data_IF_067901655067
#
_entry.id   IF_067901655067
#
_cell.length_a   1.000
_cell.length_b   1.000
_cell.length_c   1.000
_cell.angle_alpha   90.00
_cell.angle_beta   90.00
_cell.angle_gamma   90.00
#
_symmetry.space_group_name_H-M   'P 1'
#
loop_
_entity.id
_entity.type
_entity.pdbx_description
1 polymer ?
#
# COMPACT_ATOMS: atom_id res chain seq x y z
N UNK A 1 -23.30 -66.93 22.47
CA UNK A 1 -23.25 -65.78 21.88
C UNK A 1 -22.17 -64.69 22.30
N UNK A 2 -20.97 -64.60 21.51
CA UNK A 2 -19.91 -64.32 21.52
C UNK A 2 -19.73 -62.79 20.78
N UNK A 3 -19.65 -61.87 22.08
CA UNK A 3 -19.67 -60.33 21.03
C UNK A 3 -18.10 -59.88 21.45
N UNK A 4 -16.99 -60.11 20.18
CA UNK A 4 -16.19 -59.44 19.68
C UNK A 4 -16.10 -58.02 19.86
N UNK A 5 -15.14 -57.82 21.05
CA UNK A 5 -14.66 -55.99 21.03
C UNK A 5 -13.84 -55.72 20.57
N UNK A 6 -14.08 -54.57 19.38
CA UNK A 6 -13.05 -54.14 18.32
C UNK A 6 -12.06 -53.06 18.83
N UNK A 7 -11.15 -52.82 18.68
CA UNK A 7 -10.03 -51.57 19.43
C UNK A 7 -10.28 -50.70 18.99
N UNK A 8 -10.84 -49.26 19.47
CA UNK A 8 -10.61 -48.23 18.91
C UNK A 8 -9.05 -47.44 18.36
N UNK A 9 -8.94 -47.95 17.03
CA UNK A 9 -8.09 -46.48 16.69
C UNK A 9 -8.34 -45.51 16.93
N UNK A 10 -7.77 -44.53 17.67
CA UNK A 10 -8.11 -43.66 18.00
C UNK A 10 -7.41 -42.67 19.24
N UNK A 11 -6.21 -43.00 19.66
CA UNK A 11 -5.64 -42.29 20.10
C UNK A 11 -3.94 -42.35 19.77
N UNK A 12 -3.50 -41.57 18.59
CA UNK A 12 -1.73 -41.45 18.37
C UNK A 12 -2.27 -40.26 19.41
N UNK A 13 -1.03 -40.35 20.25
CA UNK A 13 -0.26 -39.04 20.78
C UNK A 13 -0.38 -38.14 20.50
N UNK A 14 -0.65 -36.65 21.59
CA UNK A 14 -0.76 -35.66 21.03
C UNK A 14 1.05 -34.79 20.91
N UNK A 15 1.98 -35.62 20.76
CA UNK A 15 3.32 -35.73 20.96
C UNK A 15 3.69 -35.69 19.28
N UNK A 16 3.25 -36.92 18.59
CA UNK A 16 3.19 -36.92 17.14
C UNK A 16 2.67 -35.94 16.16
N UNK A 17 1.58 -35.34 17.10
CA UNK A 17 1.35 -34.38 16.16
C UNK A 17 1.97 -33.09 16.26
N UNK A 18 2.44 -32.87 17.66
CA UNK A 18 3.82 -31.77 17.36
C UNK A 18 4.78 -31.51 16.57
N UNK A 19 5.36 -32.59 16.75
CA UNK A 19 6.45 -33.41 15.70
C UNK A 19 6.03 -33.01 14.60
N UNK A 20 5.29 -33.31 14.09
CA UNK A 20 5.01 -33.40 12.68
C UNK A 20 4.37 -31.54 12.47
N UNK A 21 4.32 -31.03 13.02
CA UNK A 21 3.94 -29.84 13.07
C UNK A 21 5.05 -28.63 13.10
N UNK A 22 6.07 -29.64 13.45
CA UNK A 22 7.64 -28.72 13.46
C UNK A 22 8.34 -28.69 12.17
N UNK A 23 7.89 -30.01 11.40
CA UNK A 23 8.84 -30.16 10.40
C UNK A 23 8.00 -29.56 8.97
N UNK A 24 7.44 -29.28 9.16
CA UNK A 24 6.43 -27.86 8.73
C UNK A 24 6.34 -26.58 8.66
N UNK A 25 7.41 -25.89 9.82
CA UNK A 25 7.08 -24.76 10.40
C UNK A 25 9.04 -23.96 9.66
N UNK A 26 9.54 -25.02 9.06
CA UNK A 26 10.83 -24.82 8.37
C UNK A 26 10.08 -23.16 7.27
N UNK A 27 11.24 -22.11 8.14
CA UNK A 27 11.04 -20.58 7.50
C UNK A 27 11.42 -21.37 6.33
N UNK A 28 10.84 -21.66 4.80
CA UNK A 28 11.12 -21.54 3.25
C UNK A 28 11.41 -20.47 3.01
N UNK A 29 12.48 -20.52 2.45
CA UNK A 29 13.17 -19.36 1.35
C UNK A 29 11.57 -19.26 0.83
N UNK A 30 11.36 -17.51 0.74
CA UNK A 30 9.80 -17.10 -0.20
C UNK A 30 10.67 -17.17 -1.60
N UNK A 31 9.54 -17.67 -2.61
CA UNK A 31 10.07 -18.43 -3.67
C UNK A 31 10.80 -16.99 -4.06
N UNK A 32 12.04 -17.11 -4.55
CA UNK A 32 13.14 -16.19 -5.15
C UNK A 32 12.46 -15.91 -6.70
N UNK A 33 11.46 -14.92 -6.53
CA UNK A 33 11.47 -14.51 -8.27
C UNK A 33 12.36 -14.46 -8.86
N UNK A 34 12.18 -13.57 -10.49
CA UNK A 34 12.87 -13.41 -11.33
C UNK A 34 13.96 -12.48 -10.86
N UNK A 35 15.23 -12.67 -11.22
CA UNK A 35 16.59 -11.38 -10.93
C UNK A 35 15.67 -10.14 -11.38
N UNK A 36 16.00 -9.38 -10.38
CA UNK A 36 15.77 -8.31 -10.13
C UNK A 36 14.28 -7.76 -9.67
N UNK A 37 13.27 -9.24 -9.13
CA UNK A 37 12.43 -8.78 -8.79
C UNK A 37 11.77 -8.25 -7.55
N UNK A 38 10.99 -6.81 -7.53
CA UNK A 38 11.15 -6.81 -5.92
C UNK A 38 12.26 -5.33 -5.93
N UNK A 39 13.37 -5.11 -6.58
CA UNK A 39 13.85 -4.37 -6.44
C UNK A 39 13.34 -2.68 -6.80
N UNK A 40 12.68 -2.78 -7.77
CA UNK A 40 11.91 -1.30 -8.15
C UNK A 40 10.33 -1.55 -7.65
N UNK A 41 9.82 -0.90 -7.35
CA UNK A 41 8.71 -0.60 -6.76
C UNK A 41 7.64 0.80 -7.62
N UNK A 42 7.01 0.60 -8.36
CA UNK A 42 6.16 2.16 -9.27
C UNK A 42 5.28 2.04 -8.64
N UNK A 43 4.77 3.17 -8.05
CA UNK A 43 3.67 4.26 -7.70
C UNK A 43 3.20 4.69 -8.87
N UNK A 44 2.00 4.49 -9.17
CA UNK A 44 1.11 4.81 -10.03
C UNK A 44 -0.41 5.99 -9.66
N UNK A 45 -0.67 7.03 -10.02
CA UNK A 45 -1.52 7.67 -9.55
C UNK A 45 -2.51 8.09 -10.35
N UNK A 46 -3.75 8.40 -10.66
CA UNK A 46 -4.61 8.52 -11.30
C UNK A 46 -4.98 10.19 -11.36
N UNK A 47 -4.68 10.51 -12.58
CA UNK A 47 -4.45 12.01 -12.48
C UNK A 47 -5.52 12.81 -11.76
N UNK A 48 -6.30 12.85 -11.74
CA UNK A 48 -7.81 13.50 -11.31
C UNK A 48 -8.67 12.85 -9.58
N UNK A 49 -8.42 11.88 -9.83
CA UNK A 49 -9.01 11.24 -8.25
C UNK A 49 -7.98 10.36 -7.16
N UNK A 50 -7.02 10.61 -7.41
CA UNK A 50 -5.73 10.56 -6.63
C UNK A 50 -5.69 9.43 -6.03
N UNK A 51 -6.22 8.12 -6.93
CA UNK A 51 -6.43 6.38 -6.79
C UNK A 51 -5.00 6.21 -6.70
N UNK A 52 -4.56 5.31 -6.11
CA UNK A 52 -3.14 4.75 -6.21
C UNK A 52 -2.82 3.53 -6.55
N UNK A 53 -1.57 3.08 -7.09
CA UNK A 53 -1.70 1.68 -7.35
C UNK A 53 -0.19 1.61 -7.23
N UNK A 54 0.28 0.32 -6.78
CA UNK A 54 1.43 -0.07 -6.61
C UNK A 54 2.19 -1.46 -7.69
N UNK A 55 2.64 -1.18 -8.42
CA UNK A 55 3.49 -1.88 -8.99
C UNK A 55 4.90 -2.89 -9.09
N UNK A 56 5.53 -4.10 -9.13
CA UNK A 56 6.89 -4.56 -9.76
C UNK A 56 6.82 -3.39 -11.05
N UNK A 57 6.35 -3.71 -11.99
CA UNK A 57 6.42 -3.27 -13.64
C UNK A 57 6.05 -1.69 -13.49
N UNK A 58 6.72 -1.43 -14.56
CA UNK A 58 7.28 0.15 -14.75
C UNK A 58 5.82 0.28 -15.99
N UNK A 59 4.99 -0.26 -16.02
CA UNK A 59 3.47 -0.76 -17.12
C UNK A 59 2.79 -1.19 -16.02
N UNK A 60 1.52 -0.63 -15.90
CA UNK A 60 0.70 -1.35 -15.22
C UNK A 60 -0.41 -2.28 -15.96
N UNK A 61 -0.74 -3.47 -15.61
CA UNK A 61 -1.13 -4.36 -16.09
C UNK A 61 -2.60 -4.50 -15.87
N UNK A 62 -3.67 -4.44 -17.24
CA UNK A 62 -4.72 -3.34 -17.12
C UNK A 62 -5.53 -5.03 -15.86
N UNK A 63 -5.30 -6.18 -16.01
CA UNK A 63 -6.42 -6.83 -15.39
C UNK A 63 -5.67 -6.96 -13.37
N UNK A 64 -4.54 -6.76 -13.08
CA UNK A 64 -4.18 -7.22 -11.93
C UNK A 64 -3.97 -6.01 -10.99
N UNK A 65 -3.81 -4.66 -12.02
CA UNK A 65 -3.69 -3.45 -11.29
C UNK A 65 -5.46 -3.19 -10.60
N UNK A 66 -5.88 -3.36 -11.83
CA UNK A 66 -7.66 -2.84 -11.55
C UNK A 66 -8.25 -3.99 -10.24
N UNK A 67 -7.89 -4.77 -10.16
CA UNK A 67 -7.94 -5.64 -8.57
C UNK A 67 -7.75 -4.49 -7.08
N UNK A 68 -6.86 -3.66 -7.24
CA UNK A 68 -6.32 -2.93 -6.17
C UNK A 68 -7.37 -1.98 -6.47
N UNK A 69 -8.07 -1.63 -6.56
CA UNK A 69 -9.42 -0.79 -6.52
C UNK A 69 -10.53 -1.35 -6.17
N UNK A 70 -11.05 -0.81 -4.87
CA UNK A 70 -12.37 -1.14 -4.15
C UNK A 70 -13.70 -0.55 -4.83
N UNK A 71 -14.25 -1.03 -4.48
CA UNK A 71 -15.89 -0.42 -5.16
C UNK A 71 -16.48 0.49 -3.69
N UNK A 72 -15.74 2.12 -4.30
CA UNK A 72 -16.68 2.91 -3.32
C UNK A 72 -17.59 3.77 -3.26
N UNK A 73 -18.35 3.11 -4.55
CA UNK A 73 -19.42 3.65 -5.09
C UNK A 73 -20.13 4.22 -6.89
N UNK A 74 -20.88 4.24 -6.81
CA UNK A 74 -21.21 4.58 -8.22
C UNK A 74 -20.03 4.94 -9.00
N UNK A 75 -19.52 5.09 -10.34
CA UNK A 75 -18.51 5.73 -10.89
C UNK A 75 -17.16 5.97 -10.26
N UNK A 76 -17.16 5.59 -8.72
CA UNK A 76 -15.81 5.35 -8.54
C UNK A 76 -14.51 4.72 -8.84
N UNK A 77 -15.02 3.42 -9.38
CA UNK A 77 -13.91 2.47 -10.20
C UNK A 77 -14.02 2.46 -11.30
N UNK A 78 -13.26 3.06 -11.76
CA UNK A 78 -13.09 2.82 -13.62
C UNK A 78 -13.33 1.13 -14.17
N UNK A 79 -14.06 0.88 -15.34
CA UNK A 79 -14.08 -0.16 -15.90
C UNK A 79 -12.94 -0.57 -16.47
N UNK A 80 -11.83 0.23 -16.98
CA UNK A 80 -10.37 0.00 -17.26
C UNK A 80 -9.71 0.82 -17.44
N UNK A 81 -8.32 0.39 -16.96
CA UNK A 81 -7.42 1.66 -16.47
C UNK A 81 -6.81 2.43 -17.92
N UNK A 82 -7.09 3.61 -18.44
CA UNK A 82 -6.72 4.24 -19.69
C UNK A 82 -5.61 4.78 -18.69
N UNK A 83 -4.15 5.01 -20.11
CA UNK A 83 -2.98 5.41 -19.90
C UNK A 83 -2.98 6.82 -20.31
N UNK A 84 -3.77 8.00 -20.39
CA UNK A 84 -3.99 9.34 -19.98
C UNK A 84 -4.43 9.78 -18.68
N UNK A 85 -4.84 8.67 -17.76
CA UNK A 85 -5.06 9.20 -16.48
C UNK A 85 -4.25 8.87 -15.35
N UNK A 86 -3.76 7.53 -16.15
CA UNK A 86 -2.66 6.83 -14.64
C UNK A 86 -1.29 7.30 -15.54
N UNK A 87 -0.24 7.82 -14.48
CA UNK A 87 0.65 8.28 -14.50
C UNK A 87 1.81 7.90 -13.65
N UNK A 88 3.12 7.76 -13.61
CA UNK A 88 4.06 7.35 -12.74
C UNK A 88 3.81 7.99 -11.33
N UNK A 89 4.01 8.32 -10.12
CA UNK A 89 4.25 9.16 -8.89
C UNK A 89 5.32 9.39 -8.62
N UNK A 90 5.87 7.77 -8.16
CA UNK A 90 7.06 7.50 -7.94
C UNK A 90 7.79 6.26 -8.17
N UNK A 91 8.74 6.33 -8.10
CA UNK A 91 9.69 4.86 -8.54
C UNK A 91 10.66 4.78 -6.96
N UNK A 92 10.29 3.50 -6.20
CA UNK A 92 10.98 3.08 -5.39
C UNK A 92 12.04 2.44 -5.68
N UNK A 93 13.43 2.25 -5.38
CA UNK A 93 14.12 1.86 -5.91
C UNK A 93 15.27 0.88 -4.71
N UNK A 94 15.53 -0.52 -4.35
CA UNK A 94 16.15 -0.64 -3.27
C UNK A 94 17.79 -1.23 -4.08
N UNK A 95 18.90 -1.49 -3.21
CA UNK A 95 19.75 -1.85 -3.81
C UNK A 95 19.89 -3.54 -4.43
N UNK A 96 20.82 -3.32 -5.67
CA UNK A 96 21.09 -4.75 -6.02
C UNK A 96 20.70 -6.03 -5.33
N UNK A 97 20.36 -7.25 -5.53
CA UNK A 97 19.71 -8.19 -4.77
C UNK A 97 19.02 -8.12 -3.65
N UNK A 98 18.93 -6.94 -3.37
CA UNK A 98 17.64 -6.51 -2.42
C UNK A 98 16.15 -6.39 -2.48
N UNK A 99 15.61 -7.50 -3.66
CA UNK A 99 14.37 -7.61 -3.92
C UNK A 99 13.52 -8.62 -2.92
N UNK A 100 14.27 -9.29 -1.98
CA UNK A 100 13.24 -9.57 -1.03
C UNK A 100 12.77 -9.00 -0.58
N UNK A 101 13.60 -7.52 0.53
CA UNK A 101 12.64 -6.48 0.84
C UNK A 101 11.82 -5.56 0.71
N UNK A 102 12.55 -5.33 -1.43
CA UNK A 102 11.24 -4.80 -1.66
C UNK A 102 10.04 -5.43 -1.72
N UNK A 103 9.64 -6.85 -1.48
CA UNK A 103 8.55 -7.46 -1.79
C UNK A 103 7.71 -7.33 -0.36
N UNK A 104 9.03 -7.29 0.22
CA UNK A 104 7.89 -7.20 2.09
C UNK A 104 7.49 -5.93 2.28
N UNK A 105 8.42 -4.68 1.51
CA UNK A 105 7.65 -3.06 1.74
C UNK A 105 6.88 -3.21 0.78
N UNK A 106 6.43 -3.56 -0.40
CA UNK A 106 5.98 -3.74 -1.20
C UNK A 106 4.06 -4.19 -0.97
N UNK A 107 4.48 -5.71 0.05
CA UNK A 107 3.26 -5.95 0.42
C UNK A 107 2.78 -5.20 1.73
N UNK A 108 3.45 -4.51 2.53
CA UNK A 108 3.16 -3.50 3.85
C UNK A 108 2.54 -2.29 2.90
N UNK A 109 2.77 -1.78 2.14
CA UNK A 109 2.25 -0.57 1.85
C UNK A 109 0.99 -0.91 0.63
N UNK A 110 0.89 -2.14 0.52
CA UNK A 110 -0.52 -2.37 -0.47
C UNK A 110 -1.30 -3.08 0.88
N UNK A 111 -1.07 -3.23 2.08
CA UNK A 111 -2.05 -3.57 3.04
C UNK A 111 -2.24 -2.46 4.08
N UNK A 112 -1.10 -1.61 3.99
CA UNK A 112 -2.01 -0.08 4.60
C UNK A 112 -2.75 0.95 3.88
N UNK A 113 -2.51 0.91 2.70
CA UNK A 113 -3.70 1.01 1.46
C UNK A 113 -4.97 0.28 1.52
N UNK A 114 -4.87 -0.93 1.44
CA UNK A 114 -6.59 -1.62 1.71
C UNK A 114 -7.21 -0.57 3.52
N UNK A 115 -5.95 -1.32 4.26
CA UNK A 115 -6.94 -0.65 5.69
C UNK A 115 -7.23 1.34 5.49
N UNK A 116 -6.57 1.83 5.00
CA UNK A 116 -6.89 2.96 4.91
C UNK A 116 -8.39 3.59 3.79
N UNK A 117 -8.57 2.71 2.74
CA UNK A 117 -9.60 2.30 2.07
C UNK A 117 -10.86 1.73 3.02
N UNK A 118 -11.09 0.63 3.65
CA UNK A 118 -11.87 -0.62 4.30
C UNK A 118 -12.15 -0.14 5.87
N UNK A 119 -10.55 0.33 6.81
CA UNK A 119 -10.93 0.48 7.96
C UNK A 119 -10.87 1.94 8.94
N UNK A 120 -11.83 2.90 7.59
CA UNK A 120 -11.19 4.30 8.31
C UNK A 120 -12.27 5.27 9.66
N UNK A 121 -11.55 5.95 10.13
CA UNK A 121 -12.65 6.70 10.93
C UNK A 121 -13.86 7.52 10.81
N UNK A 122 -14.28 7.72 11.77
CA UNK A 122 -15.29 8.74 11.45
C UNK A 122 -15.21 10.06 10.66
N UNK A 123 -13.40 10.49 10.98
CA UNK A 123 -12.86 11.44 9.99
C UNK A 123 -13.34 11.29 8.32
N UNK A 124 -13.63 10.01 7.65
CA UNK A 124 -14.02 10.44 6.46
C UNK A 124 -15.75 10.26 6.39
N UNK A 125 -16.22 10.45 7.44
CA UNK A 125 -17.97 10.63 7.35
C UNK A 125 -18.08 12.12 7.62
N UNK A 126 -17.10 13.00 8.56
CA UNK A 126 -17.21 14.51 8.56
C UNK A 126 -17.01 15.58 7.52
N UNK A 127 -17.28 16.54 7.09
CA UNK A 127 -16.49 17.34 6.18
C UNK A 127 -15.71 17.63 6.80
N UNK A 128 -14.25 18.12 5.72
CA UNK A 128 -13.16 19.32 6.55
C UNK A 128 -13.21 20.45 6.74
N UNK A 129 -12.92 21.45 7.32
CA UNK A 129 -13.21 22.94 7.46
C UNK A 129 -13.05 23.25 6.14
N UNK A 130 -11.87 22.68 4.74
CA UNK A 130 -11.84 23.22 3.73
C UNK A 130 -12.83 23.36 2.92
N UNK A 131 -13.73 22.04 3.30
CA UNK A 131 -14.70 21.75 2.41
C UNK A 131 -15.85 21.91 2.26
N UNK A 132 -16.11 22.97 3.72
CA UNK A 132 -17.16 23.80 4.00
C UNK A 132 -17.97 25.00 2.99
N UNK A 133 -19.09 24.39 2.59
CA UNK A 133 -20.20 25.10 1.62
C UNK A 133 -20.46 25.91 2.35
N UNK A 134 -21.17 27.34 1.73
CA UNK A 134 -21.52 28.82 2.31
C UNK A 134 -22.56 28.15 3.12
N UNK A 135 -23.89 27.25 3.01
CA UNK A 135 -24.83 26.60 3.05
C UNK A 135 -23.99 25.81 4.71
N UNK A 136 -23.51 24.91 4.52
CA UNK A 136 -22.77 24.27 6.08
C UNK A 136 -22.15 25.07 6.91
N UNK A 137 -21.44 26.57 6.64
CA UNK A 137 -21.08 27.41 7.47
C UNK A 137 -22.32 28.47 8.04
N UNK A 138 -23.36 28.49 7.49
CA UNK A 138 -24.46 29.13 7.85
C UNK A 138 -25.31 28.04 8.99
N UNK A 139 -24.96 26.75 8.53
CA UNK A 139 -25.58 25.75 9.48
C UNK A 139 -25.60 25.59 11.12
N UNK A 140 -23.82 25.80 10.86
CA UNK A 140 -22.91 25.72 12.18
C UNK A 140 -23.40 26.90 13.15
N UNK A 141 -23.26 28.11 12.36
CA UNK A 141 -23.60 29.22 13.26
C UNK A 141 -24.89 28.95 13.92
N UNK A 142 -25.69 28.59 12.93
CA UNK A 142 -27.15 28.71 13.76
C UNK A 142 -27.23 27.33 14.82
N UNK A 143 -26.65 26.61 14.39
CA UNK A 143 -26.44 25.50 15.49
C UNK A 143 -25.45 25.78 16.55
N UNK A 144 -24.59 26.01 16.60
CA UNK A 144 -23.36 26.83 18.05
C UNK A 144 -24.50 28.11 18.62
N UNK A 145 -25.35 29.02 17.91
CA UNK A 145 -25.91 29.60 18.60
C UNK A 145 -27.08 29.08 19.57
N UNK A 146 -27.73 28.13 19.11
CA UNK A 146 -28.58 27.28 19.81
C UNK A 146 -27.51 26.16 20.83
N UNK A 147 -26.22 26.44 20.88
CA UNK A 147 -25.46 25.40 22.07
C UNK A 147 -25.10 24.14 21.59
N UNK A 148 -25.33 23.41 20.06
CA UNK A 148 -24.99 22.63 19.68
C UNK A 148 -24.15 22.23 18.42
N UNK A 149 -23.06 21.26 19.06
CA UNK A 149 -21.82 21.12 18.00
C UNK A 149 -22.32 20.13 17.05
N UNK A 150 -22.72 20.90 15.92
CA UNK A 150 -23.19 20.43 14.58
C UNK A 150 -22.06 20.13 13.73
N UNK A 151 -21.53 19.08 12.64
CA UNK A 151 -20.54 18.66 11.94
C UNK A 151 -21.08 18.24 10.67
N UNK A 152 -20.90 19.41 9.31
CA UNK A 152 -21.63 18.83 8.56
C UNK A 152 -21.14 17.46 7.80
N UNK A 153 -21.91 16.46 7.36
CA UNK A 153 -21.34 15.01 7.46
C UNK A 153 -22.08 14.35 6.00
N UNK A 154 -20.65 14.18 5.40
CA UNK A 154 -20.35 13.87 3.56
C UNK A 154 -21.06 12.69 3.33
N UNK A 155 -21.97 13.02 2.17
CA UNK A 155 -22.96 12.24 1.33
C UNK A 155 -22.01 11.20 1.09
N UNK A 156 -22.54 9.88 0.34
CA UNK A 156 -21.85 8.45 0.11
C UNK A 156 -21.53 8.64 -1.33
N UNK A 157 -21.43 9.57 -2.13
CA UNK A 157 -20.57 9.84 -3.03
C UNK A 157 -19.47 10.85 -3.03
N UNK A 158 -19.77 11.93 -2.12
CA UNK A 158 -18.17 12.83 -1.45
C UNK A 158 -17.58 11.38 -0.66
N UNK A 159 -17.98 11.23 -0.21
CA UNK A 159 -17.28 9.65 0.65
C UNK A 159 -16.67 8.89 -0.18
N UNK A 160 -16.81 8.33 -1.15
CA UNK A 160 -16.53 7.62 -2.29
C UNK A 160 -15.39 8.47 -3.14
N UNK A 161 -15.56 9.84 -2.85
CA UNK A 161 -14.35 10.21 -3.80
C UNK A 161 -13.22 10.63 -2.78
N UNK A 162 -14.00 10.92 -1.37
CA UNK A 162 -12.88 11.22 -0.61
C UNK A 162 -11.65 9.86 -0.82
N UNK A 163 -12.53 8.69 -0.19
CA UNK A 163 -11.94 7.38 0.04
C UNK A 163 -10.94 6.84 -1.13
N UNK A 164 -11.30 7.41 -2.73
CA UNK A 164 -10.60 7.32 -3.63
C UNK A 164 -9.04 7.88 -3.75
N UNK A 165 -9.20 9.35 -3.02
CA UNK A 165 -8.09 10.18 -2.97
C UNK A 165 -6.99 9.41 -1.81
N UNK A 166 -6.18 8.76 -2.20
CA UNK A 166 -5.26 7.66 -1.74
C UNK A 166 -3.90 8.46 -1.32
N UNK A 167 -3.68 9.49 -2.39
CA UNK A 167 -1.95 10.46 -2.51
C UNK A 167 -1.34 10.53 -1.27
N UNK A 168 -1.69 11.38 -0.30
CA UNK A 168 -1.55 12.00 0.26
C UNK A 168 -1.14 10.65 1.53
N UNK A 169 -1.95 9.68 1.68
CA UNK A 169 -1.34 8.28 2.43
C UNK A 169 -1.00 7.78 1.91
N UNK A 170 -0.97 7.44 0.49
CA UNK A 170 0.20 6.46 0.34
C UNK A 170 1.88 7.42 0.24
N UNK A 171 1.89 8.40 0.37
CA UNK A 171 3.26 8.78 0.69
C UNK A 171 3.65 8.90 2.25
N UNK A 172 2.58 9.20 3.15
CA UNK A 172 2.99 8.99 4.34
C UNK A 172 3.28 7.41 4.64
N UNK A 173 2.34 6.55 4.11
CA UNK A 173 2.33 5.00 4.28
C UNK A 173 4.19 4.78 3.49
N UNK A 174 4.48 5.10 2.24
CA UNK A 174 5.89 5.15 1.94
C UNK A 174 7.12 5.95 3.11
N UNK A 175 7.07 6.78 3.57
CA UNK A 175 7.90 7.28 4.87
C UNK A 175 7.98 6.13 5.70
N UNK A 176 6.30 5.94 6.41
CA UNK A 176 6.65 4.91 7.74
C UNK A 176 7.03 3.47 7.52
N UNK A 177 6.44 2.90 6.22
CA UNK A 177 7.02 1.49 6.11
C UNK A 177 8.46 1.51 5.15
N UNK A 178 9.25 2.63 5.05
CA UNK A 178 10.82 2.85 4.68
C UNK A 178 11.88 3.38 5.66
N UNK A 179 10.66 3.91 7.12
CA UNK A 179 11.41 3.60 7.84
C UNK A 179 11.55 2.59 9.09
N UNK A 180 10.79 1.25 8.65
CA UNK A 180 10.95 0.19 8.92
C UNK A 180 9.62 -0.15 10.09
N UNK A 181 9.03 0.52 9.50
CA UNK A 181 7.28 0.41 10.68
C UNK A 181 6.53 -0.71 10.14
N UNK A 182 6.04 -1.50 10.52
CA UNK A 182 5.17 -2.60 10.08
C UNK A 182 5.85 -3.81 10.63
N UNK A 183 5.51 -4.78 11.70
CA UNK A 183 5.31 -6.16 11.90
C UNK A 183 5.67 -7.19 10.49
N UNK A 184 7.21 -7.89 11.18
CA UNK A 184 7.87 -8.52 9.63
C UNK A 184 8.64 -7.66 9.18
N UNK A 185 8.73 -6.26 8.61
CA UNK A 185 8.89 -5.45 7.86
C UNK A 185 10.77 -5.80 7.54
N UNK A 186 11.03 -6.46 6.61
CA UNK A 186 12.27 -6.46 6.24
C UNK A 186 13.68 -5.69 5.84
N UNK A 187 13.01 -4.23 5.68
CA UNK A 187 13.50 -3.08 6.20
C UNK A 187 14.72 -2.70 6.87
N UNK A 188 14.29 -3.35 7.97
CA UNK A 188 14.68 -2.89 9.64
C UNK A 188 15.92 -4.21 9.80
N UNK A 189 15.86 -5.37 9.48
CA UNK A 189 16.80 -6.41 9.57
C UNK A 189 17.74 -6.80 9.25
N UNK A 190 18.08 -5.74 7.99
CA UNK A 190 18.94 -6.33 6.80
C UNK A 190 20.62 -5.79 6.76
N UNK A 191 20.73 -5.08 7.65
CA UNK A 191 22.37 -4.41 8.27
C UNK A 191 22.46 -4.97 9.72
N UNK A 192 23.06 -5.91 10.10
CA UNK A 192 23.53 -5.74 11.40
C UNK A 192 24.62 -4.86 11.57
N UNK A 193 24.36 -3.52 12.53
CA UNK A 193 25.38 -2.71 12.90
C UNK A 193 25.83 -3.44 14.39
N UNK A 194 26.63 -2.75 14.61
CA UNK A 194 27.68 -3.20 15.90
C UNK A 194 26.93 -2.73 17.45
N UNK A 195 25.67 -1.89 17.08
CA UNK A 195 25.33 -1.40 18.58
C UNK A 195 24.26 -1.70 18.84
N UNK A 196 23.64 -2.95 17.94
CA UNK A 196 22.28 -3.78 18.88
C UNK A 196 21.26 -3.29 18.39
N UNK A 197 21.08 -2.18 17.50
CA UNK A 197 19.97 -1.71 16.30
C UNK A 197 20.43 -1.78 15.13
N UNK A 198 19.61 -2.83 14.19
CA UNK A 198 20.17 -2.47 12.79
C UNK A 198 19.90 -1.86 12.49
N UNK A 199 21.12 -1.06 11.35
CA UNK A 199 20.67 -0.26 10.71
C UNK A 199 19.61 -0.49 8.94
N UNK A 200 18.92 0.49 8.99
CA UNK A 200 17.55 0.42 8.06
C UNK A 200 18.60 0.30 6.42
N UNK A 201 18.38 -0.29 5.78
CA UNK A 201 18.48 -0.27 4.07
C UNK A 201 18.41 0.82 3.45
N UNK A 202 20.00 1.56 2.63
CA UNK A 202 19.57 2.82 1.99
C UNK A 202 18.35 2.31 0.61
N UNK A 203 17.70 3.45 0.67
CA UNK A 203 16.67 2.78 -0.56
C UNK A 203 16.61 4.40 -1.52
N UNK A 204 16.62 4.43 -2.42
CA UNK A 204 15.96 5.83 -3.20
C UNK A 204 14.69 5.92 -4.02
N UNK A 205 14.50 7.25 -3.91
CA UNK A 205 13.34 7.78 -4.50
C UNK A 205 12.96 8.55 -5.45
N UNK A 206 12.97 7.85 -6.62
CA UNK A 206 12.15 9.02 -7.94
C UNK A 206 11.16 9.51 -8.13
N UNK A 207 10.79 10.74 -7.74
CA UNK A 207 9.69 11.31 -7.82
C UNK A 207 9.47 12.05 -9.00
N UNK A 208 8.17 11.92 -9.65
CA UNK A 208 7.71 12.70 -11.16
C UNK A 208 7.78 14.02 -10.36
N UNK A 209 7.14 14.88 -8.98
CA UNK A 209 7.04 15.99 -8.76
C UNK A 209 7.82 16.28 -7.41
N UNK A 210 9.08 16.68 -7.13
CA UNK A 210 9.41 16.92 -6.02
C UNK A 210 8.74 17.65 -5.08
N UNK A 211 7.41 18.37 -4.97
CA UNK A 211 6.79 18.83 -3.80
C UNK A 211 6.01 17.45 -2.99
N UNK A 212 5.99 16.50 -3.60
CA UNK A 212 5.23 15.23 -3.52
C UNK A 212 6.15 14.79 -2.19
N UNK A 213 7.12 14.50 -2.40
CA UNK A 213 7.58 14.30 -0.76
C UNK A 213 7.28 14.71 0.70
N UNK A 214 6.94 16.15 0.59
CA UNK A 214 6.46 17.10 1.58
C UNK A 214 5.18 16.34 2.70
N UNK A 215 4.49 15.81 1.59
CA UNK A 215 2.98 14.86 2.54
C UNK A 215 3.46 14.33 3.18
N UNK A 216 4.91 13.55 3.34
CA UNK A 216 5.18 12.91 4.60
C UNK A 216 5.64 14.05 5.70
N UNK A 217 5.48 14.03 6.47
CA UNK A 217 6.17 14.95 8.27
C UNK A 217 7.53 14.61 7.72
N UNK A 218 7.80 13.58 8.10
CA UNK A 218 9.66 13.38 7.73
C UNK A 218 9.44 11.92 7.39
N UNK A 219 11.08 12.31 6.76
CA UNK A 219 11.80 10.88 5.96
C UNK A 219 12.69 10.35 7.31
N UNK A 220 12.96 8.99 6.81
CA UNK A 220 14.01 8.56 7.60
C UNK A 220 15.39 8.78 6.99
N UNK A 221 16.60 8.35 7.98
CA UNK A 221 17.77 8.56 7.19
C UNK A 221 18.40 8.04 5.94
N UNK A 222 17.68 6.63 5.91
CA UNK A 222 18.00 5.57 4.66
C UNK A 222 17.39 5.71 3.47
N UNK A 223 16.72 7.28 3.62
CA UNK A 223 15.85 6.88 2.06
C UNK A 223 16.45 8.52 1.58
N UNK A 224 17.08 8.34 0.23
CA UNK A 224 17.21 9.40 -0.98
C UNK A 224 16.31 9.78 -1.80
N UNK A 225 16.30 10.92 -2.20
CA UNK A 225 14.99 11.03 -3.26
C UNK A 225 16.19 12.08 -4.16
N UNK A 226 14.88 11.50 -5.54
CA UNK A 226 15.70 12.25 -6.65
C UNK A 226 14.48 12.62 -7.34
N UNK A 227 15.14 13.66 -9.05
CA UNK A 227 13.42 13.20 -10.01
C UNK A 227 13.58 12.31 -10.55
N UNK A 228 12.68 11.84 -11.35
CA UNK A 228 12.50 10.93 -11.86
C UNK A 228 12.65 11.57 -13.40
N UNK A 229 13.27 11.07 -14.65
CA UNK A 229 13.66 12.00 -15.78
C UNK A 229 12.67 11.85 -16.62
N UNK A 230 11.71 10.76 -16.47
CA UNK A 230 10.51 10.97 -17.72
C UNK A 230 9.29 10.25 -16.75
N UNK A 231 8.71 11.23 -16.23
CA UNK A 231 7.53 11.19 -15.31
C UNK A 231 6.18 10.88 -16.24
N UNK A 232 6.39 10.51 -17.66
CA UNK A 232 5.20 10.67 -18.26
C UNK A 232 4.79 8.78 -18.57
N UNK A 233 3.55 8.19 -18.54
CA UNK A 233 3.60 6.88 -19.14
C UNK A 233 3.99 6.94 -19.98
N UNK A 234 5.42 5.93 -19.84
CA UNK A 234 6.14 5.70 -20.99
C UNK A 234 5.02 4.92 -22.28
N UNK A 235 4.75 5.28 -22.89
CA UNK A 235 3.58 5.14 -24.32
C UNK A 235 5.25 4.56 -25.07
N UNK A 236 5.56 3.40 -24.99
CA UNK A 236 6.77 3.21 -25.81
C UNK A 236 7.04 3.18 -26.72
N UNK A 237 8.69 3.52 -27.51
CA UNK A 237 8.75 3.33 -28.87
C UNK A 237 7.86 1.60 -28.94
N UNK A 238 7.44 1.52 -30.20
CA UNK A 238 7.34 0.32 -30.44
C UNK A 238 8.92 -0.78 -30.33
N UNK A 239 8.88 -2.00 -29.61
CA UNK A 239 10.20 -2.76 -29.75
C UNK A 239 10.31 -2.66 -30.97
N UNK A 240 11.57 -2.38 -31.45
CA UNK A 240 12.14 -2.61 -32.68
C UNK A 240 12.34 -4.20 -32.96
N UNK A 241 11.25 -4.28 -33.98
CA UNK A 241 11.11 -5.37 -34.97
C UNK A 241 12.63 -6.11 -35.36
N UNK A 242 13.44 -6.63 -34.44
CA UNK A 242 14.40 -7.31 -35.13
C UNK A 242 14.09 -8.25 -36.44
N UNK A 243 14.14 -8.28 -37.82
CA UNK A 243 14.22 -9.08 -38.91
C UNK A 243 15.59 -8.84 -39.43
#
# INVERSE_FOLDING_TARGET
>A
MNTTSRPRLGQWSSIVRTCLRQLHTGRGKGSQGPEGHGEKIWVFRHRRSDQIIYSFDERLDGFHALKQLPFNGKKTKPAKLRKDYWSPMAMIQFPEGQGAVGRSVYQKLRELKHLHEVSWTDEFRYKSPQEFTAADKKKIAQEKASGNGYKPVRSKAERGIALNAQKTNSIADMAAVLAGHGNGNEIAVANTATDGQPDPIQVSIRWANDQDKEYAEAWSKNVTHTLLDDPAYTSGKEAESTA
#
